data_IF_026202624542
#
_entry.id   IF_026202624542
#
_cell.length_a   1.000
_cell.length_b   1.000
_cell.length_c   1.000
_cell.angle_alpha   90.00
_cell.angle_beta   90.00
_cell.angle_gamma   90.00
#
_symmetry.space_group_name_H-M   'P 1'
#
loop_
_entity.id
_entity.type
_entity.pdbx_description
1 polymer ?
#
# COMPACT_ATOMS: atom_id res chain seq x y z
N UNK A 1 -7.95 15.31 8.78
CA UNK A 1 -6.89 14.25 9.79
C UNK A 1 -5.96 13.09 8.55
N UNK A 2 -4.69 12.96 8.45
CA UNK A 2 -4.43 11.68 7.63
C UNK A 2 -5.20 10.47 8.14
N UNK A 3 -5.88 9.52 7.53
CA UNK A 3 -6.08 8.57 8.18
C UNK A 3 -5.26 7.26 8.30
N UNK A 4 -4.91 6.69 9.63
CA UNK A 4 -4.42 5.78 9.89
C UNK A 4 -4.29 4.28 8.81
N UNK A 5 -3.21 3.79 7.84
CA UNK A 5 -2.89 2.94 7.41
C UNK A 5 -3.55 1.73 7.80
N UNK A 6 -4.24 0.61 7.40
CA UNK A 6 -4.33 -0.68 7.58
C UNK A 6 -3.34 -1.64 8.16
N UNK A 7 -1.53 -1.61 8.99
CA UNK A 7 -0.80 -1.66 8.57
C UNK A 7 -1.01 -3.24 9.55
N UNK A 8 -1.61 -3.49 10.72
CA UNK A 8 -2.24 -4.75 11.27
C UNK A 8 -2.99 -5.88 10.12
N UNK A 9 -3.31 -5.45 9.44
CA UNK A 9 -3.94 -6.45 8.56
C UNK A 9 -2.89 -6.65 6.99
N UNK A 10 -2.04 -5.51 6.77
CA UNK A 10 -0.95 -5.59 6.00
C UNK A 10 0.25 -6.51 6.50
N UNK A 11 0.62 -6.32 7.87
CA UNK A 11 1.48 -7.57 7.95
C UNK A 11 1.08 -8.85 8.22
N UNK A 12 -0.47 -9.55 8.01
CA UNK A 12 -0.89 -10.66 7.97
C UNK A 12 -0.21 -11.34 6.43
N UNK A 13 0.08 -10.37 5.46
CA UNK A 13 0.20 -10.46 4.19
C UNK A 13 1.12 -10.61 3.76
N UNK A 14 2.36 -10.68 4.45
CA UNK A 14 3.74 -10.21 4.17
C UNK A 14 4.94 -11.15 5.50
N UNK A 15 5.84 -11.42 5.46
CA UNK A 15 6.59 -12.14 6.38
C UNK A 15 7.38 -11.24 7.28
N UNK A 16 7.44 -10.38 7.21
CA UNK A 16 7.84 -8.89 7.64
C UNK A 16 7.67 -7.79 7.91
N UNK A 17 7.92 -6.87 8.79
CA UNK A 17 7.76 -5.36 9.04
C UNK A 17 8.49 -4.86 7.72
N UNK A 18 9.80 -5.41 7.62
CA UNK A 18 10.72 -5.06 6.41
C UNK A 18 10.28 -5.24 5.40
N UNK A 19 9.87 -6.33 5.07
CA UNK A 19 8.91 -6.87 3.06
C UNK A 19 7.64 -5.90 3.32
N UNK A 20 6.90 -5.61 4.29
CA UNK A 20 5.67 -4.35 4.16
C UNK A 20 6.39 -3.16 3.24
N UNK A 21 7.51 -2.53 4.15
CA UNK A 21 7.85 -1.27 4.02
C UNK A 21 8.22 -1.37 2.95
N UNK A 22 9.45 -2.49 2.07
CA UNK A 22 9.67 -2.62 0.65
C UNK A 22 8.15 -2.92 -0.23
N UNK A 23 7.57 -3.60 -0.18
CA UNK A 23 6.53 -3.36 -0.70
C UNK A 23 5.61 -2.39 -0.85
N UNK A 24 5.31 -1.58 -0.01
CA UNK A 24 4.96 -0.56 0.40
C UNK A 24 5.45 0.65 -0.70
N UNK A 25 6.39 0.71 -0.64
CA UNK A 25 7.86 1.70 -1.34
C UNK A 25 7.68 1.25 -2.80
N UNK A 26 7.38 0.22 -3.29
CA UNK A 26 7.64 -0.10 -4.74
C UNK A 26 6.11 0.39 -5.16
N UNK A 27 4.85 -0.55 -4.84
CA UNK A 27 3.88 -0.07 -4.87
C UNK A 27 3.47 1.67 -5.33
N UNK A 28 3.70 2.44 -4.24
CA UNK A 28 3.39 3.66 -3.73
C UNK A 28 4.54 4.12 -5.20
N UNK A 29 5.45 4.09 -5.67
CA UNK A 29 6.27 4.41 -6.61
C UNK A 29 5.31 4.27 -8.09
N UNK A 30 5.02 3.11 -8.19
CA UNK A 30 4.04 2.62 -9.26
C UNK A 30 2.94 3.45 -9.42
N UNK A 31 2.18 3.72 -8.48
CA UNK A 31 1.03 4.96 -8.56
C UNK A 31 1.26 6.11 -8.53
N UNK A 32 2.65 6.59 -8.10
CA UNK A 32 3.75 8.00 -8.54
C UNK A 32 3.31 7.83 -10.38
N UNK A 33 4.21 6.77 -10.56
CA UNK A 33 4.82 6.63 -11.90
C UNK A 33 3.28 6.74 -12.88
N UNK A 34 2.19 5.68 -12.68
CA UNK A 34 1.12 5.86 -14.07
C UNK A 34 0.48 6.80 -13.85
N UNK A 35 0.31 7.79 -12.90
CA UNK A 35 -0.38 8.97 -12.83
C UNK A 35 -1.65 8.51 -12.12
N UNK A 36 -1.81 7.23 -11.18
CA UNK A 36 -2.88 7.33 -10.27
C UNK A 36 -3.62 8.84 -9.50
N UNK A 37 -4.28 9.64 -10.27
CA UNK A 37 -4.41 10.96 -10.18
C UNK A 37 -5.25 10.90 -8.26
N UNK A 38 -4.53 11.65 -7.31
CA UNK A 38 -5.20 11.68 -6.36
C UNK A 38 -6.37 10.91 -5.65
N UNK A 39 -6.04 9.64 -4.69
CA UNK A 39 -7.20 8.90 -4.34
C UNK A 39 -8.14 10.09 -3.27
N UNK A 40 -9.45 10.20 -3.61
CA UNK A 40 -9.61 11.84 -2.37
C UNK A 40 -10.53 10.56 -1.38
N UNK A 41 -10.71 10.19 -0.44
CA UNK A 41 -11.61 9.68 0.40
C UNK A 41 -13.36 10.17 0.17
N UNK A 42 -14.37 9.64 0.68
CA UNK A 42 -15.65 10.01 0.65
C UNK A 42 -15.93 11.42 0.79
N UNK A 43 -14.47 11.97 2.16
CA UNK A 43 -14.56 13.07 2.70
C UNK A 43 -14.18 14.27 2.07
N UNK A 44 -13.38 13.96 0.63
CA UNK A 44 -12.84 14.55 -0.17
C UNK A 44 -11.55 15.33 0.35
N UNK A 45 -11.04 14.00 1.57
CA UNK A 45 -9.25 14.24 1.64
C UNK A 45 -8.59 13.28 0.86
N UNK A 46 -7.26 13.77 0.26
CA UNK A 46 -5.97 13.35 -0.53
C UNK A 46 -5.45 12.12 0.20
N UNK A 47 -5.61 10.81 -0.18
CA UNK A 47 -5.09 9.88 0.40
C UNK A 47 -2.93 9.94 -0.22
N UNK A 48 -2.68 9.94 0.33
CA UNK A 48 -0.96 9.91 0.05
C UNK A 48 -0.89 8.40 -0.33
N UNK A 49 -0.41 7.75 -1.66
CA UNK A 49 -0.33 7.05 -2.35
C UNK A 49 0.53 5.60 -1.68
N UNK A 50 1.35 6.11 -0.54
CA UNK A 50 1.70 5.07 0.59
C UNK A 50 1.16 4.51 1.36
N UNK A 51 -0.14 5.62 1.63
CA UNK A 51 -1.33 4.81 2.98
C UNK A 51 -2.16 4.23 2.09
N UNK A 52 -2.16 4.11 0.74
CA UNK A 52 -3.06 3.37 -0.65
C UNK A 52 -2.00 1.77 -0.84
N UNK A 53 -1.14 2.09 -0.84
CA UNK A 53 -0.35 1.11 -0.65
C UNK A 53 -0.32 -0.17 0.10
N UNK A 54 -0.39 0.31 0.92
CA UNK A 54 -0.54 -0.34 2.49
C UNK A 54 -2.17 -1.36 2.54
N UNK A 55 -2.74 0.07 2.08
CA UNK A 55 -4.70 -0.47 2.21
C UNK A 55 -4.37 -1.85 1.03
N UNK A 56 -3.87 -1.52 -0.19
CA UNK A 56 -3.87 -2.72 -1.16
C UNK A 56 -2.95 -3.92 -1.27
N UNK A 57 -2.14 -3.64 0.23
CA UNK A 57 -1.67 -4.95 0.21
C UNK A 57 -2.11 -5.63 1.61
N UNK A 58 -2.73 -5.08 2.55
CA UNK A 58 -3.73 -5.13 3.81
C UNK A 58 -5.46 -6.26 2.84
N UNK A 59 -5.45 -5.30 1.85
CA UNK A 59 -6.95 -6.18 1.47
C UNK A 59 -6.30 -7.42 0.06
N UNK A 60 -4.92 -7.66 0.39
CA UNK A 60 -4.61 -8.93 -0.47
C UNK A 60 -4.50 -8.34 -2.50
N UNK A 61 -5.42 -7.50 -2.84
CA UNK A 61 -4.85 -6.67 -3.90
C UNK A 61 -3.66 -6.26 -4.68
N UNK A 62 -2.72 -6.03 -3.92
CA UNK A 62 -1.42 -6.06 -4.34
C UNK A 62 -0.14 -7.54 -3.85
N UNK A 63 -0.17 -8.44 -4.43
CA UNK A 63 0.47 -9.12 -4.47
C UNK A 63 2.09 -9.52 -4.39
N UNK A 64 2.65 -10.28 -3.23
CA UNK A 64 4.15 -9.89 -4.03
C UNK A 64 4.79 -11.15 -3.95
N UNK A 65 5.04 -11.06 -5.34
CA UNK A 65 5.80 -12.24 -6.07
C UNK A 65 6.89 -12.55 -5.14
N UNK A 66 7.38 -13.62 -4.80
CA UNK A 66 8.53 -14.32 -4.64
C UNK A 66 8.88 -14.92 -5.13
N UNK A 67 10.53 -15.17 -5.49
CA UNK A 67 11.02 -16.24 -6.85
C UNK A 67 11.05 -16.97 -5.61
N UNK A 68 10.53 -18.46 -6.15
CA UNK A 68 11.16 -19.63 -5.74
C UNK A 68 12.35 -20.22 -6.34
N UNK A 69 13.23 -20.80 -5.41
CA UNK A 69 13.96 -21.07 -5.13
C UNK A 69 14.19 -22.41 -6.01
#
# INVERSE_FOLDING_TARGET
>A
MSRRPLIEQALKRVNNRYELVHAAAKLAKELYETGAESYVTEEGIPLKKTVIAIDEIAKGRAVILRKSE
#
